data_IF_811221328401
#
_entry.id   IF_811221328401
#
_cell.length_a   1.000
_cell.length_b   1.000
_cell.length_c   1.000
_cell.angle_alpha   90.00
_cell.angle_beta   90.00
_cell.angle_gamma   90.00
#
_symmetry.space_group_name_H-M   'P 1'
#
loop_
_entity.id
_entity.type
_entity.pdbx_description
1 polymer ?
#
# COMPACT_ATOMS: atom_id res chain seq x y z
N UNK A 1 -9.56 -19.31 1.20
CA UNK A 1 -11.12 -19.23 1.62
C UNK A 1 -11.48 -21.03 1.78
N UNK A 2 -11.67 -21.91 0.43
CA UNK A 2 -12.23 -22.94 0.41
C UNK A 2 -11.42 -23.81 1.37
N UNK A 3 -10.12 -23.65 1.69
CA UNK A 3 -9.29 -24.82 2.75
C UNK A 3 -9.77 -24.48 4.06
N UNK A 4 -9.81 -22.96 4.12
CA UNK A 4 -10.33 -22.36 5.90
C UNK A 4 -11.27 -23.00 5.99
N UNK A 5 -12.82 -23.02 5.30
CA UNK A 5 -14.21 -23.57 5.34
C UNK A 5 -14.20 -24.80 5.34
N UNK A 6 -13.28 -25.78 4.93
CA UNK A 6 -12.88 -27.33 5.22
C UNK A 6 -12.57 -27.60 6.69
N UNK A 7 -11.62 -26.99 6.59
CA UNK A 7 -10.57 -26.54 8.34
C UNK A 7 -11.81 -26.36 9.21
N UNK A 8 -12.85 -25.21 9.08
CA UNK A 8 -13.34 -25.02 10.66
C UNK A 8 -14.63 -25.79 10.22
N UNK A 9 -15.03 -26.92 8.99
CA UNK A 9 -16.14 -28.04 9.12
C UNK A 9 -15.50 -29.57 9.95
N UNK A 10 -13.85 -29.38 9.66
CA UNK A 10 -13.32 -30.61 9.95
C UNK A 10 -12.83 -30.53 11.56
N UNK A 11 -12.49 -29.04 11.87
CA UNK A 11 -12.77 -28.65 13.64
C UNK A 11 -14.04 -28.57 14.25
N UNK A 12 -15.33 -28.87 13.82
CA UNK A 12 -16.67 -28.45 14.51
C UNK A 12 -16.39 -27.34 15.05
N UNK A 13 -16.03 -26.20 14.31
CA UNK A 13 -16.15 -24.82 14.52
C UNK A 13 -17.44 -24.65 15.50
N UNK A 14 -18.66 -24.73 14.48
CA UNK A 14 -20.01 -24.76 14.49
C UNK A 14 -20.69 -25.05 15.70
N UNK A 15 -20.03 -25.77 16.45
CA UNK A 15 -20.34 -26.86 17.45
C UNK A 15 -20.57 -25.73 19.03
N UNK A 16 -19.16 -24.58 18.39
CA UNK A 16 -19.02 -23.70 20.04
C UNK A 16 -19.53 -22.56 19.77
N UNK A 17 -19.38 -22.13 18.10
CA UNK A 17 -19.90 -20.79 17.69
C UNK A 17 -20.85 -20.84 16.62
N UNK A 18 -21.82 -19.90 16.52
CA UNK A 18 -22.81 -19.67 16.04
C UNK A 18 -22.55 -18.37 14.41
N UNK A 19 -21.81 -17.85 15.38
CA UNK A 19 -21.88 -16.34 14.87
C UNK A 19 -20.35 -15.97 14.97
N UNK A 20 -19.41 -15.21 13.69
CA UNK A 20 -18.54 -14.80 13.46
C UNK A 20 -18.37 -13.60 13.05
N UNK A 21 -17.94 -12.20 14.11
CA UNK A 21 -17.44 -11.17 13.95
C UNK A 21 -16.53 -11.16 12.51
N UNK A 22 -17.06 -10.52 11.37
CA UNK A 22 -16.11 -10.45 9.87
C UNK A 22 -16.50 -9.23 9.60
N UNK A 23 -15.12 -8.18 8.98
CA UNK A 23 -15.09 -7.12 8.25
C UNK A 23 -14.61 -7.11 6.79
N UNK A 24 -14.48 -6.23 6.10
CA UNK A 24 -13.92 -5.82 4.54
C UNK A 24 -15.03 -6.61 3.49
N UNK A 25 -14.77 -6.50 2.44
CA UNK A 25 -15.00 -6.94 1.46
C UNK A 25 -15.46 -8.71 1.64
N UNK A 26 -14.51 -9.39 2.22
CA UNK A 26 -14.39 -10.90 2.15
C UNK A 26 -15.73 -10.73 2.79
N UNK A 27 -16.27 -10.54 3.92
CA UNK A 27 -17.35 -10.73 4.65
C UNK A 27 -18.65 -10.44 3.92
N UNK A 28 -18.96 -9.96 2.98
CA UNK A 28 -20.02 -10.07 2.05
C UNK A 28 -19.65 -10.97 1.07
N UNK A 29 -18.99 -11.22 0.52
CA UNK A 29 -18.21 -12.26 -0.51
C UNK A 29 -18.28 -13.35 -0.39
N UNK A 30 -18.10 -13.93 1.04
CA UNK A 30 -18.32 -15.20 1.65
C UNK A 30 -19.66 -16.00 2.62
N UNK A 31 -20.26 -14.78 2.50
CA UNK A 31 -21.18 -14.67 3.63
C UNK A 31 -22.11 -16.07 3.66
N UNK A 32 -22.64 -16.54 1.92
CA UNK A 32 -23.64 -17.59 1.94
C UNK A 32 -22.54 -18.80 1.63
N UNK A 33 -21.31 -18.91 1.51
CA UNK A 33 -20.14 -20.15 1.88
C UNK A 33 -20.13 -20.46 3.32
N UNK A 34 -20.07 -19.28 4.33
CA UNK A 34 -19.96 -19.60 5.81
C UNK A 34 -21.09 -20.49 6.10
N UNK A 35 -22.50 -19.96 5.48
CA UNK A 35 -23.52 -20.11 5.84
C UNK A 35 -23.57 -21.76 5.66
N UNK A 36 -23.99 -21.93 4.24
CA UNK A 36 -23.98 -23.33 3.36
C UNK A 36 -23.11 -24.85 4.17
N UNK A 37 -21.45 -24.11 4.25
CA UNK A 37 -20.54 -25.04 4.16
C UNK A 37 -20.27 -25.30 5.48
N UNK A 38 -20.82 -24.45 6.55
CA UNK A 38 -20.41 -24.18 8.17
C UNK A 38 -21.57 -24.16 8.97
N UNK A 39 -22.73 -23.72 8.66
CA UNK A 39 -23.72 -22.97 9.45
C UNK A 39 -23.61 -22.08 9.79
N UNK A 40 -22.49 -21.25 9.81
CA UNK A 40 -22.08 -20.16 10.55
C UNK A 40 -22.50 -18.68 9.99
N UNK A 41 -23.24 -17.77 10.84
CA UNK A 41 -23.50 -16.70 10.35
C UNK A 41 -22.19 -15.76 10.30
N UNK A 42 -22.05 -14.83 9.86
CA UNK A 42 -21.22 -13.43 9.38
C UNK A 42 -22.28 -12.55 9.91
N UNK A 43 -21.34 -11.71 11.27
CA UNK A 43 -21.76 -10.50 12.02
C UNK A 43 -20.78 -9.44 10.98
N UNK A 44 -21.39 -8.62 10.00
CA UNK A 44 -20.84 -8.19 9.05
C UNK A 44 -20.60 -6.55 9.73
N UNK A 45 -19.52 -5.94 10.12
CA UNK A 45 -18.51 -4.79 10.56
C UNK A 45 -18.68 -3.89 8.89
N UNK A 46 -18.16 -2.99 9.32
CA UNK A 46 -17.36 -1.50 8.36
C UNK A 46 -16.33 -1.93 8.59
N UNK A 47 -15.14 -1.63 7.20
CA UNK A 47 -14.13 -1.82 7.05
C UNK A 47 -13.22 -1.20 7.27
N UNK A 48 -13.68 0.21 7.33
CA UNK A 48 -13.30 1.61 8.16
C UNK A 48 -13.34 1.87 9.66
N UNK A 49 -14.46 1.34 9.79
CA UNK A 49 -14.69 1.66 11.32
C UNK A 49 -14.10 0.49 11.88
N UNK A 50 -13.90 -0.55 11.72
CA UNK A 50 -13.07 -1.87 12.27
C UNK A 50 -11.66 -1.53 11.98
N UNK A 51 -11.30 -0.85 11.47
CA UNK A 51 -10.01 -0.47 11.00
C UNK A 51 -9.56 0.52 12.23
N UNK A 52 -10.44 1.37 12.60
CA UNK A 52 -9.99 3.03 13.24
C UNK A 52 -10.16 2.33 14.29
N UNK A 53 -11.16 1.51 15.07
CA UNK A 53 -11.31 0.79 16.57
C UNK A 53 -10.33 0.50 16.57
N UNK A 54 -9.85 -1.14 15.75
CA UNK A 54 -8.72 -1.96 16.09
C UNK A 54 -7.35 -1.22 16.15
N UNK A 55 -7.44 0.25 15.24
CA UNK A 55 -6.05 1.17 15.56
C UNK A 55 -6.23 1.72 16.74
N UNK A 56 -6.96 2.58 17.78
CA UNK A 56 -6.82 2.89 18.73
C UNK A 56 -6.88 2.19 20.08
N UNK A 57 -7.71 1.10 19.73
CA UNK A 57 -7.14 -0.10 20.70
C UNK A 57 -5.96 -0.14 20.55
N UNK A 58 -5.13 -0.83 19.53
CA UNK A 58 -4.04 -1.14 19.90
C UNK A 58 -2.66 0.39 20.36
N UNK A 59 -3.09 1.38 20.05
CA UNK A 59 -1.96 2.39 20.73
C UNK A 59 -2.58 2.71 22.07
N UNK A 60 -3.65 2.26 22.71
CA UNK A 60 -4.14 2.55 24.07
C UNK A 60 -3.77 1.26 24.82
N UNK A 61 -3.39 0.24 23.91
CA UNK A 61 -2.69 -1.16 24.90
C UNK A 61 -1.02 -1.01 24.76
N UNK A 62 -0.59 -0.16 23.52
CA UNK A 62 0.90 -0.34 23.35
C UNK A 62 1.60 0.96 23.07
N UNK A 63 1.51 1.96 23.54
CA UNK A 63 2.59 3.21 23.20
C UNK A 63 2.92 3.45 22.23
N UNK A 64 4.11 2.05 22.22
CA UNK A 64 5.19 2.08 21.14
C UNK A 64 4.97 1.32 20.24
N UNK A 65 2.97 1.55 19.80
CA UNK A 65 3.10 0.80 18.14
C UNK A 65 3.52 1.81 17.19
N UNK A 66 3.27 2.65 17.36
CA UNK A 66 3.24 4.00 16.16
C UNK A 66 4.93 4.33 16.02
N UNK A 67 5.24 4.15 15.11
CA UNK A 67 7.17 4.80 14.59
C UNK A 67 7.20 5.58 13.63
N UNK A 68 8.80 6.09 13.35
CA UNK A 68 9.07 6.52 11.90
C UNK A 68 10.53 6.38 11.80
N UNK A 69 10.75 7.05 10.98
CA UNK A 69 12.22 6.97 10.62
C UNK A 69 13.20 8.61 9.88
N UNK A 70 13.45 8.52 11.50
CA UNK A 70 14.36 9.60 11.38
C UNK A 70 15.41 9.97 10.26
N UNK A 71 15.90 10.97 9.23
CA UNK A 71 16.49 11.42 8.51
C UNK A 71 16.92 10.47 7.65
N UNK A 72 15.78 9.38 6.54
CA UNK A 72 15.26 8.52 5.89
C UNK A 72 16.22 8.50 4.69
N UNK A 73 16.89 9.34 4.30
CA UNK A 73 17.21 9.70 2.79
C UNK A 73 19.11 9.22 3.40
N UNK A 74 19.28 9.48 4.89
CA UNK A 74 20.75 9.42 5.11
C UNK A 74 20.78 8.28 5.72
N UNK A 75 21.60 7.13 4.99
CA UNK A 75 21.67 5.67 5.66
C UNK A 75 22.63 5.62 6.69
N UNK A 76 23.42 6.91 7.01
CA UNK A 76 24.27 6.70 8.30
C UNK A 76 23.48 7.29 9.54
N UNK A 77 22.45 7.98 9.67
CA UNK A 77 21.34 8.60 10.52
C UNK A 77 20.24 8.04 9.90
N UNK A 78 19.70 7.10 9.53
CA UNK A 78 18.56 6.69 9.37
C UNK A 78 18.16 5.97 10.50
N UNK A 79 17.25 6.12 11.31
CA UNK A 79 17.01 5.45 12.51
C UNK A 79 15.38 5.47 12.79
N UNK A 80 15.05 4.08 13.24
CA UNK A 80 13.48 3.93 13.87
C UNK A 80 13.11 4.65 14.84
N UNK A 81 12.53 5.50 15.15
CA UNK A 81 11.53 6.40 16.75
C UNK A 81 10.68 6.36 16.18
N UNK A 82 10.05 5.72 18.06
CA UNK A 82 8.78 5.64 18.47
C UNK A 82 8.14 7.19 18.22
N UNK A 83 7.01 6.81 17.99
CA UNK A 83 5.72 8.21 18.28
C UNK A 83 4.79 7.77 19.00
N UNK A 84 4.34 9.33 19.67
CA UNK A 84 4.05 9.30 20.99
C UNK A 84 1.97 9.36 20.20
N UNK A 85 1.67 8.42 19.88
CA UNK A 85 0.25 8.74 19.05
C UNK A 85 -1.28 8.49 19.70
N UNK A 86 -0.76 9.35 21.41
CA UNK A 86 -2.05 9.11 22.43
C UNK A 86 -3.11 9.95 22.33
N UNK A 87 -2.29 11.59 21.11
CA UNK A 87 -3.77 12.09 20.90
C UNK A 87 -3.35 12.95 19.36
N UNK A 88 -3.83 11.73 18.54
CA UNK A 88 -2.79 11.89 17.13
C UNK A 88 -3.81 12.85 16.05
N UNK A 89 -5.26 13.21 16.80
CA UNK A 89 -6.19 14.05 15.64
C UNK A 89 -5.90 15.86 15.32
N UNK A 90 -5.57 16.15 14.08
CA UNK A 90 -5.99 15.09 13.08
C UNK A 90 -5.03 14.38 12.34
N UNK A 91 -5.47 12.98 11.99
CA UNK A 91 -4.35 12.70 10.89
C UNK A 91 -4.46 11.93 9.88
N UNK A 92 -3.87 12.04 8.79
CA UNK A 92 -4.47 11.18 7.50
C UNK A 92 -3.95 9.28 7.49
N UNK A 93 -4.91 8.93 7.45
CA UNK A 93 -4.70 7.43 7.57
C UNK A 93 -4.85 6.76 5.92
N UNK A 94 -3.29 6.17 5.92
CA UNK A 94 -3.33 5.71 4.33
C UNK A 94 -3.36 4.18 4.51
N UNK A 95 -4.63 3.58 3.89
CA UNK A 95 -4.83 2.26 4.25
C UNK A 95 -3.82 1.60 2.68
N UNK A 96 -3.23 0.47 3.08
CA UNK A 96 -2.24 0.09 1.72
C UNK A 96 -2.24 -1.53 1.66
N UNK A 97 -3.46 -1.48 1.06
CA UNK A 97 -4.26 -3.57 0.76
C UNK A 97 -3.98 -3.40 -0.79
N UNK A 98 -5.21 -4.23 -1.54
CA UNK A 98 -4.59 -4.67 -3.24
C UNK A 98 -4.59 -3.53 -3.94
N UNK A 99 -6.11 -2.46 -3.43
CA UNK A 99 -5.82 -1.07 -3.22
C UNK A 99 -5.35 -0.37 -2.41
N UNK A 100 -5.43 1.09 -2.42
CA UNK A 100 -5.32 2.37 -1.52
C UNK A 100 -6.88 2.87 -0.81
N UNK A 101 -6.83 3.24 0.29
CA UNK A 101 -8.09 3.83 0.90
C UNK A 101 -7.14 5.18 1.65
N UNK A 102 -7.34 5.93 1.85
CA UNK A 102 -7.03 7.73 2.40
C UNK A 102 -8.65 7.89 3.32
N UNK A 103 -7.92 8.12 4.57
CA UNK A 103 -9.04 9.01 5.16
C UNK A 103 -8.63 10.21 6.44
N UNK A 104 -9.27 11.28 5.58
CA UNK A 104 -8.99 12.45 7.07
C UNK A 104 -9.65 11.70 8.05
N UNK A 105 -8.95 11.59 9.31
CA UNK A 105 -9.98 11.29 10.64
C UNK A 105 -9.48 12.83 11.62
N UNK A 106 -10.60 13.25 11.98
CA UNK A 106 -10.79 14.47 12.76
C UNK A 106 -10.89 14.25 13.98
N UNK A 107 -11.32 13.10 14.76
CA UNK A 107 -11.71 12.70 16.04
C UNK A 107 -12.24 11.29 15.79
N UNK A 108 -11.93 10.91 17.31
CA UNK A 108 -12.41 9.14 17.46
C UNK A 108 -13.47 8.68 16.80
N UNK A 109 -14.37 9.59 16.61
CA UNK A 109 -15.28 8.82 16.13
C UNK A 109 -15.60 9.69 14.40
N UNK A 110 -15.16 10.55 14.29
CA UNK A 110 -15.22 11.46 13.06
C UNK A 110 -14.10 11.17 12.12
N UNK A 111 -14.58 10.95 10.82
CA UNK A 111 -13.40 10.57 10.02
C UNK A 111 -14.18 10.13 8.18
N UNK A 112 -13.45 10.98 7.21
CA UNK A 112 -14.08 10.48 6.30
C UNK A 112 -12.85 10.49 4.95
N UNK A 113 -13.47 8.49 4.20
CA UNK A 113 -12.76 8.90 3.10
C UNK A 113 -11.96 9.51 2.05
N UNK A 114 -11.39 10.11 2.43
CA UNK A 114 -10.94 11.47 0.84
C UNK A 114 -10.52 10.89 -0.47
N UNK A 115 -9.98 10.09 -0.46
CA UNK A 115 -9.22 9.82 -1.31
C UNK A 115 -9.03 8.19 -1.79
N UNK A 116 -9.12 7.68 -2.81
CA UNK A 116 -7.98 6.14 -3.12
C UNK A 116 -7.33 6.20 -4.08
N UNK A 117 -6.53 4.81 -4.15
CA UNK A 117 -5.66 4.84 -5.65
C UNK A 117 -6.39 3.13 -5.72
N UNK A 118 -6.17 2.65 -7.47
CA UNK A 118 -6.54 0.96 -7.60
C UNK A 118 -5.44 1.00 -7.48
N UNK A 119 -4.01 1.90 -7.83
CA UNK A 119 -2.32 1.78 -7.60
C UNK A 119 -2.22 0.83 -5.94
N UNK A 120 -2.26 -0.39 -5.44
CA UNK A 120 -1.82 -0.51 -4.39
C UNK A 120 -1.02 -2.11 -4.30
N UNK A 121 -1.00 -2.70 -3.46
CA UNK A 121 -0.45 -3.83 -3.49
C UNK A 121 -0.88 -5.25 -4.18
N UNK A 122 -2.14 -5.08 -4.75
CA UNK A 122 -2.34 -6.19 -5.74
C UNK A 122 -1.81 -5.34 -7.32
N UNK A 123 -1.66 -4.36 -7.17
CA UNK A 123 -1.17 -3.93 -8.64
C UNK A 123 0.25 -4.09 -8.55
N UNK A 124 0.94 -3.91 -7.68
CA UNK A 124 2.46 -4.08 -7.67
C UNK A 124 2.58 -5.41 -7.90
N UNK A 125 2.18 -6.69 -6.80
CA UNK A 125 2.20 -7.99 -7.24
C UNK A 125 1.50 -8.30 -8.92
N UNK A 126 0.67 -8.07 -8.59
CA UNK A 126 0.21 -8.43 -10.34
C UNK A 126 0.97 -8.21 -11.65
N UNK A 127 2.08 -6.78 -11.49
CA UNK A 127 2.41 -6.61 -12.37
C UNK A 127 4.17 -7.13 -12.41
N UNK A 128 4.49 -7.42 -11.31
CA UNK A 128 5.91 -7.98 -11.19
C UNK A 128 5.42 -9.77 -11.23
N UNK A 129 4.40 -10.15 -10.84
CA UNK A 129 3.40 -11.85 -11.98
C UNK A 129 3.87 -11.69 -13.07
N UNK A 130 3.26 -10.63 -14.07
CA UNK A 130 3.36 -11.01 -15.31
C UNK A 130 4.58 -10.38 -16.17
N UNK A 131 5.53 -9.43 -15.30
CA UNK A 131 6.64 -9.19 -16.27
C UNK A 131 7.87 -9.71 -15.80
N UNK A 132 7.79 -10.69 -14.54
CA UNK A 132 8.98 -11.34 -14.00
C UNK A 132 8.79 -13.02 -14.07
N UNK A 133 7.46 -13.30 -14.38
CA UNK A 133 7.08 -14.39 -13.34
C UNK A 133 7.02 -14.86 -12.13
N UNK A 134 7.47 -14.02 -11.35
CA UNK A 134 7.70 -14.27 -9.30
C UNK A 134 6.39 -14.57 -9.37
N UNK A 135 5.95 -15.64 -8.53
CA UNK A 135 4.86 -15.99 -8.01
C UNK A 135 4.57 -15.82 -6.29
N UNK A 136 5.31 -14.94 -5.53
CA UNK A 136 5.15 -14.42 -4.28
C UNK A 136 5.18 -12.67 -4.33
N UNK A 137 4.96 -12.43 -2.68
CA UNK A 137 5.23 -10.54 -2.93
C UNK A 137 6.77 -11.00 -2.37
N UNK A 138 7.11 -11.72 -1.23
CA UNK A 138 8.90 -11.69 -0.77
C UNK A 138 9.68 -11.66 -2.16
N UNK A 139 9.21 -12.37 -3.29
CA UNK A 139 10.07 -12.75 -4.01
C UNK A 139 10.35 -11.32 -4.92
N UNK A 140 9.22 -10.64 -5.25
CA UNK A 140 9.02 -9.70 -5.72
C UNK A 140 10.16 -8.59 -5.33
N UNK A 141 9.36 -8.17 -3.79
CA UNK A 141 10.29 -7.40 -2.70
C UNK A 141 12.03 -8.02 -2.74
N UNK A 142 12.46 -9.28 -2.90
CA UNK A 142 13.88 -9.18 -3.29
C UNK A 142 14.25 -8.75 -4.19
N UNK A 143 13.57 -8.52 -5.45
CA UNK A 143 14.24 -8.56 -6.53
C UNK A 143 14.12 -7.44 -6.89
N UNK A 144 13.11 -6.28 -6.14
CA UNK A 144 12.61 -4.96 -5.86
C UNK A 144 14.00 -4.58 -4.87
N UNK A 145 14.60 -4.88 -4.19
CA UNK A 145 15.95 -4.74 -3.32
C UNK A 145 17.33 -4.98 -4.24
N UNK A 146 17.18 -5.92 -5.19
CA UNK A 146 18.71 -5.98 -6.11
C UNK A 146 18.54 -4.91 -7.20
N UNK A 147 17.45 -4.71 -7.65
CA UNK A 147 17.45 -3.98 -8.97
C UNK A 147 17.58 -2.81 -8.94
N UNK A 148 17.89 -2.13 -10.12
CA UNK A 148 18.06 -0.61 -10.86
C UNK A 148 17.37 0.15 -11.58
N UNK A 149 16.51 1.06 -10.86
CA UNK A 149 15.52 1.76 -11.48
C UNK A 149 15.93 2.41 -12.77
N UNK A 150 17.15 2.83 -12.56
CA UNK A 150 17.21 3.87 -13.66
C UNK A 150 18.02 3.32 -15.29
N UNK A 151 17.72 2.07 -14.99
CA UNK A 151 17.96 1.23 -16.59
C UNK A 151 16.98 1.41 -17.32
N UNK A 152 15.50 1.88 -16.47
CA UNK A 152 14.02 1.34 -17.27
C UNK A 152 13.06 2.66 -16.88
N UNK A 153 14.01 3.79 -16.10
CA UNK A 153 12.72 4.98 -15.95
C UNK A 153 14.14 6.08 -16.42
N UNK A 154 13.19 6.75 -17.30
CA UNK A 154 13.93 8.45 -17.76
C UNK A 154 13.14 9.44 -16.19
N UNK A 155 14.97 9.99 -16.33
CA UNK A 155 15.22 11.03 -14.79
C UNK A 155 15.41 12.38 -15.63
N UNK A 156 15.17 13.33 -14.55
CA UNK A 156 15.03 15.00 -14.75
C UNK A 156 16.37 15.19 -15.79
N UNK A 157 17.63 14.65 -15.17
CA UNK A 157 18.85 14.77 -16.12
C UNK A 157 19.12 14.46 -17.57
N UNK A 158 18.05 13.20 -17.73
CA UNK A 158 17.95 12.55 -19.26
C UNK A 158 17.18 13.08 -20.44
N UNK A 159 16.83 14.27 -19.42
CA UNK A 159 15.71 15.55 -20.24
C UNK A 159 16.50 16.82 -20.29
N UNK A 160 17.27 17.36 -19.50
CA UNK A 160 17.65 18.90 -19.08
C UNK A 160 19.26 19.00 -19.17
N UNK A 161 19.96 17.76 -19.17
CA UNK A 161 21.46 17.55 -19.25
C UNK A 161 21.96 18.36 -17.61
N UNK A 162 21.13 17.68 -16.78
CA UNK A 162 21.27 18.08 -15.10
C UNK A 162 19.88 18.49 -14.03
N UNK A 163 19.84 19.24 -13.42
CA UNK A 163 18.89 19.71 -12.81
C UNK A 163 17.61 20.36 -13.44
N UNK A 164 16.51 20.59 -13.04
CA UNK A 164 15.64 21.58 -13.83
C UNK A 164 15.66 22.59 -12.75
N UNK A 165 16.57 23.70 -12.89
CA UNK A 165 16.52 24.47 -11.90
C UNK A 165 15.87 25.48 -11.47
N UNK A 166 14.65 25.85 -12.80
CA UNK A 166 13.28 26.54 -12.43
C UNK A 166 12.21 26.05 -11.69
N UNK A 167 11.89 24.88 -11.16
CA UNK A 167 11.26 24.40 -10.45
C UNK A 167 11.70 23.41 -9.62
N UNK A 168 12.81 23.95 -9.01
CA UNK A 168 14.22 22.62 -7.97
C UNK A 168 14.24 21.60 -8.20
N UNK A 169 13.52 20.77 -9.58
CA UNK A 169 14.28 19.18 -9.80
C UNK A 169 15.19 19.23 -9.96
N UNK A 170 15.10 17.97 -8.86
CA UNK A 170 16.85 17.30 -8.71
C UNK A 170 17.16 16.71 -9.99
N UNK A 171 18.25 16.47 -10.73
CA UNK A 171 18.64 15.79 -12.01
C UNK A 171 18.49 14.36 -11.87
N UNK A 172 18.33 13.48 -10.43
CA UNK A 172 18.26 12.32 -10.35
C UNK A 172 16.21 12.09 -9.88
N UNK A 173 15.70 12.93 -9.74
CA UNK A 173 14.51 12.47 -9.87
C UNK A 173 14.04 11.65 -11.31
N UNK A 174 13.03 10.98 -11.06
CA UNK A 174 12.31 10.39 -11.97
C UNK A 174 11.49 11.39 -12.81
N UNK A 175 11.62 11.31 -14.01
CA UNK A 175 10.31 12.18 -15.06
C UNK A 175 9.53 11.59 -15.71
N UNK A 176 10.28 10.20 -15.79
CA UNK A 176 8.76 9.46 -16.65
C UNK A 176 9.33 7.89 -16.43
N UNK A 177 8.43 7.23 -15.36
CA UNK A 177 8.95 5.63 -15.33
C UNK A 177 8.96 5.02 -16.61
N UNK A 178 9.50 4.04 -15.93
CA UNK A 178 9.60 2.44 -17.47
C UNK A 178 9.85 3.17 -18.95
N UNK A 179 10.18 4.60 -19.31
CA UNK A 179 10.23 5.21 -20.79
C UNK A 179 11.21 4.64 -21.17
N UNK A 180 12.40 4.32 -20.70
CA UNK A 180 13.41 3.67 -21.43
C UNK A 180 12.58 2.70 -22.50
N UNK A 181 11.73 2.03 -21.55
CA UNK A 181 11.69 0.01 -22.39
C UNK A 181 11.11 1.16 -23.92
N UNK A 182 10.29 2.20 -24.26
CA UNK A 182 9.55 2.63 -25.21
C UNK A 182 11.16 2.51 -26.44
N UNK A 183 12.10 2.71 -25.92
CA UNK A 183 13.17 3.28 -26.88
C UNK A 183 14.11 1.94 -27.66
N UNK A 184 13.96 2.36 -29.27
CA UNK A 184 14.79 1.01 -29.84
C UNK A 184 16.09 0.53 -29.46
N UNK A 185 16.75 1.11 -28.83
CA UNK A 185 17.76 0.68 -28.06
C UNK A 185 18.03 -0.27 -26.67
N UNK A 186 16.59 -0.63 -26.22
CA UNK A 186 16.85 -1.69 -25.63
C UNK A 186 16.55 -2.89 -26.01
N UNK A 187 17.29 -3.82 -26.37
CA UNK A 187 17.16 -4.92 -26.43
C UNK A 187 16.07 -6.01 -25.35
N UNK A 188 14.85 -6.41 -25.94
CA UNK A 188 14.33 -6.97 -25.08
C UNK A 188 14.43 -8.33 -24.38
N UNK A 189 15.86 -8.72 -25.00
CA UNK A 189 16.65 -10.07 -24.42
C UNK A 189 17.69 -9.95 -23.44
N UNK A 190 17.73 -8.31 -22.93
CA UNK A 190 19.06 -7.63 -22.20
C UNK A 190 18.28 -7.60 -21.09
N UNK A 191 16.96 -7.44 -20.78
CA UNK A 191 16.34 -6.93 -19.45
C UNK A 191 16.66 -8.00 -18.49
N UNK A 192 17.22 -7.34 -17.65
CA UNK A 192 16.28 -8.34 -15.90
C UNK A 192 15.25 -7.93 -15.54
N UNK A 193 15.36 -9.16 -14.51
CA UNK A 193 13.84 -8.96 -14.13
C UNK A 193 13.77 -8.23 -12.74
N UNK A 194 15.12 -7.95 -12.24
CA UNK A 194 15.21 -6.66 -11.15
C UNK A 194 15.30 -5.42 -11.41
N UNK A 195 15.64 -5.13 -13.30
CA UNK A 195 15.76 -3.83 -13.54
C UNK A 195 14.07 -3.59 -13.74
N UNK A 196 13.46 -4.12 -14.11
CA UNK A 196 11.57 -3.84 -14.17
C UNK A 196 11.17 -4.05 -13.05
N UNK A 197 11.41 -4.54 -11.97
CA UNK A 197 10.52 -4.78 -10.49
C UNK A 197 10.63 -4.05 -9.48
N UNK A 198 12.14 -2.85 -9.45
CA UNK A 198 13.19 -1.75 -8.71
C UNK A 198 11.89 -0.45 -9.06
N UNK A 199 11.71 -0.26 -10.31
CA UNK A 199 10.52 0.75 -10.28
C UNK A 199 8.93 0.98 -10.10
N UNK A 200 8.77 -0.12 -10.05
CA UNK A 200 7.60 -0.59 -9.46
C UNK A 200 6.57 0.16 -8.09
N UNK A 201 7.52 0.12 -7.40
CA UNK A 201 7.56 0.46 -5.69
C UNK A 201 7.82 1.93 -5.60
N UNK A 202 8.24 2.61 -5.89
CA UNK A 202 9.29 3.96 -6.92
C UNK A 202 7.75 4.26 -7.15
N UNK A 203 7.21 4.22 -8.47
CA UNK A 203 6.43 4.52 -8.97
C UNK A 203 5.06 4.69 -7.94
N UNK A 204 4.60 3.53 -7.83
CA UNK A 204 3.30 3.82 -6.41
C UNK A 204 3.70 4.11 -5.42
N UNK A 205 4.70 4.30 -5.02
CA UNK A 205 4.64 5.08 -3.35
C UNK A 205 4.63 6.70 -3.95
N UNK A 206 5.52 6.63 -5.12
CA UNK A 206 5.38 8.17 -5.33
C UNK A 206 4.42 9.19 -5.67
N UNK A 207 3.61 8.15 -6.88
CA UNK A 207 2.15 8.64 -7.05
C UNK A 207 1.41 8.83 -6.60
N UNK A 208 1.88 8.22 -5.34
CA UNK A 208 0.31 7.90 -3.81
C UNK A 208 0.07 9.75 -3.48
N UNK A 209 2.07 10.05 -3.26
CA UNK A 209 2.21 11.03 -2.63
C UNK A 209 1.82 12.65 -3.19
N UNK A 210 1.54 12.62 -4.78
CA UNK A 210 1.29 13.53 -5.82
C UNK A 210 0.22 14.12 -5.59
N UNK A 211 -0.76 12.87 -6.01
CA UNK A 211 -2.24 13.03 -6.13
C UNK A 211 -3.06 13.85 -4.65
N UNK A 212 -2.50 13.79 -3.55
CA UNK A 212 -2.73 13.75 -2.51
C UNK A 212 -2.99 15.26 -2.56
N UNK A 213 -1.95 16.03 -2.76
CA UNK A 213 -1.48 17.59 -2.27
C UNK A 213 -2.10 18.53 -3.07
N UNK A 214 -2.82 18.09 -4.11
CA UNK A 214 -3.25 19.00 -5.06
C UNK A 214 -5.26 19.00 -4.46
N UNK A 215 -6.02 17.61 -3.79
CA UNK A 215 -7.10 18.03 -3.50
C UNK A 215 -7.04 18.33 -2.02
N UNK A 216 -6.14 18.35 -0.82
CA UNK A 216 -6.42 18.92 0.08
C UNK A 216 -6.63 20.83 0.13
N UNK A 217 -5.53 20.96 -0.87
CA UNK A 217 -5.90 22.89 -1.46
C UNK A 217 -6.58 23.64 -2.21
N UNK A 218 -7.42 22.32 -2.22
CA UNK A 218 -9.09 22.76 -3.62
C UNK A 218 -9.75 23.01 -2.67
N UNK A 219 -10.06 22.80 -1.24
CA UNK A 219 -10.78 22.80 -0.13
C UNK A 219 -10.86 24.01 0.77
N UNK A 220 -10.03 24.90 1.05
CA UNK A 220 -9.68 25.84 1.46
C UNK A 220 -10.66 26.96 1.10
N UNK A 221 -11.61 27.56 1.81
CA UNK A 221 -12.82 28.84 1.53
C UNK A 221 -12.02 29.84 1.71
N UNK A 222 -11.59 31.20 0.77
CA UNK A 222 -11.22 31.99 0.80
C UNK A 222 -12.50 32.46 1.69
#
# INVERSE_FOLDING_TARGET
MKNFLALTKSKGMANFVTTVCATGGGAYKFENDFQREVNMKLAKYDEFDSLLKGLQFVDSYNRKECYYWSNPTDESLCKKEEYDFSNPYPFLLVNIGSGVSMLAVNSPSSFKRVSGTSLGGGTFLGLCCLLTGCNTFEEAIELAASGDSTRVDKLVRDIYGGDYVRFGLPGDLVASSYHQLDSCEVLFLEIESDWIIRPLPITFMKKKCCSELNEVNATSPQ
#
